data_IF_882482685253
#
_entry.id   IF_882482685253
#
_cell.length_a   1.000
_cell.length_b   1.000
_cell.length_c   1.000
_cell.angle_alpha   90.00
_cell.angle_beta   90.00
_cell.angle_gamma   90.00
#
_symmetry.space_group_name_H-M   'P 1'
#
loop_
_entity.id
_entity.type
_entity.pdbx_description
1 polymer ?
#
# COMPACT_ATOMS: atom_id res chain seq x y z
N UNK A 1 24.84 -48.33 34.59
CA UNK A 1 25.74 -47.37 33.66
C UNK A 1 25.38 -47.13 32.25
N UNK A 2 25.11 -45.81 32.49
CA UNK A 2 24.99 -44.90 31.01
C UNK A 2 24.05 -45.65 29.93
N UNK A 3 22.67 -45.48 29.45
CA UNK A 3 22.14 -44.20 28.61
C UNK A 3 23.06 -43.98 27.18
N UNK A 4 22.82 -44.22 26.55
CA UNK A 4 22.62 -43.92 24.74
C UNK A 4 21.40 -43.99 24.00
N UNK A 5 20.08 -43.00 24.16
CA UNK A 5 19.35 -43.12 23.21
C UNK A 5 19.69 -42.35 22.21
N UNK A 6 20.15 -42.55 20.84
CA UNK A 6 20.32 -41.65 20.15
C UNK A 6 19.41 -40.46 19.68
N UNK A 7 19.35 -39.85 20.18
CA UNK A 7 18.38 -38.19 19.56
C UNK A 7 18.96 -37.81 18.63
N UNK A 8 18.24 -38.00 17.09
CA UNK A 8 18.61 -38.02 16.05
C UNK A 8 16.85 -37.03 16.27
N UNK A 9 17.56 -35.42 16.19
CA UNK A 9 17.03 -34.28 16.33
C UNK A 9 17.21 -33.77 14.83
N UNK A 10 15.80 -34.57 14.03
CA UNK A 10 15.31 -33.77 12.48
C UNK A 10 14.69 -32.61 12.81
N UNK A 11 15.61 -31.34 12.86
CA UNK A 11 15.32 -29.76 12.72
C UNK A 11 14.64 -29.71 11.49
N UNK A 12 13.36 -29.95 10.92
CA UNK A 12 12.80 -29.67 9.89
C UNK A 12 12.94 -27.95 9.63
N UNK A 13 13.81 -27.20 9.25
CA UNK A 13 14.04 -25.94 8.90
C UNK A 13 12.29 -25.28 7.81
N UNK A 14 11.52 -25.07 8.71
CA UNK A 14 10.68 -24.11 7.72
C UNK A 14 11.48 -22.88 7.20
N UNK A 15 12.02 -23.01 5.76
CA UNK A 15 11.89 -21.79 5.02
C UNK A 15 10.88 -20.82 5.10
N UNK A 16 10.81 -20.79 5.81
CA UNK A 16 9.70 -19.19 6.27
C UNK A 16 10.19 -18.40 5.06
N UNK A 17 10.18 -18.08 3.41
CA UNK A 17 10.36 -17.63 2.37
C UNK A 17 9.35 -15.77 2.88
N UNK A 18 10.24 -15.34 3.99
CA UNK A 18 10.06 -13.99 3.76
C UNK A 18 10.22 -13.67 2.78
N UNK A 19 9.30 -13.13 1.74
CA UNK A 19 9.07 -12.42 0.55
C UNK A 19 9.68 -10.56 1.14
N UNK A 20 11.14 -10.64 1.25
CA UNK A 20 11.65 -9.49 1.44
C UNK A 20 10.74 -8.49 0.55
N UNK A 21 9.70 -7.73 0.87
CA UNK A 21 9.18 -6.73 0.21
C UNK A 21 10.62 -5.86 -0.29
N UNK A 22 11.07 -6.02 -1.81
CA UNK A 22 11.53 -4.46 -1.98
C UNK A 22 10.73 -2.92 -1.80
N UNK A 23 11.74 -2.39 -0.86
CA UNK A 23 11.02 -1.42 -0.63
C UNK A 23 11.21 -0.31 -1.83
N UNK A 24 10.19 0.00 -1.94
CA UNK A 24 10.18 1.22 -3.28
C UNK A 24 11.39 2.27 -2.60
N UNK A 25 12.38 2.50 -3.01
CA UNK A 25 13.35 3.48 -2.27
C UNK A 25 13.08 4.82 -2.62
N UNK A 26 12.67 4.96 -3.92
CA UNK A 26 12.20 6.07 -4.65
C UNK A 26 11.28 6.45 -4.85
N UNK A 27 9.89 5.93 -3.78
CA UNK A 27 8.65 6.40 -4.44
C UNK A 27 8.35 6.62 -2.61
N UNK A 28 7.70 8.03 -2.55
CA UNK A 28 7.57 8.40 -1.29
C UNK A 28 5.81 8.90 -1.40
N UNK A 29 5.15 8.80 -0.24
CA UNK A 29 3.69 9.40 -0.34
C UNK A 29 3.47 10.26 0.26
N UNK A 30 3.53 12.12 -0.90
CA UNK A 30 3.22 13.16 -0.18
C UNK A 30 1.64 13.34 0.89
N UNK A 31 0.93 12.58 0.27
CA UNK A 31 -0.53 12.74 0.80
C UNK A 31 -1.16 11.73 0.15
N UNK A 32 -2.08 10.83 1.35
CA UNK A 32 -2.34 11.26 2.52
C UNK A 32 -1.15 11.09 3.75
N UNK A 33 -0.57 11.89 4.30
CA UNK A 33 0.20 11.97 5.89
C UNK A 33 -0.16 10.72 6.47
N UNK A 34 0.19 9.30 7.88
CA UNK A 34 0.18 9.15 8.74
C UNK A 34 -0.50 9.66 9.52
N UNK A 35 -2.23 9.21 9.92
CA UNK A 35 -2.60 9.77 11.20
C UNK A 35 -3.65 11.11 10.45
N UNK A 36 -3.66 11.47 9.01
CA UNK A 36 -4.46 11.84 8.40
C UNK A 36 -5.86 11.37 8.48
N UNK A 37 -6.66 12.60 8.73
CA UNK A 37 -8.55 12.44 8.57
C UNK A 37 -8.83 13.31 7.23
N UNK A 38 -9.80 12.51 6.84
CA UNK A 38 -10.23 12.75 5.32
C UNK A 38 -11.71 12.77 5.89
N UNK A 39 -12.55 13.74 5.76
CA UNK A 39 -13.94 13.58 5.73
C UNK A 39 -14.39 13.34 4.24
N UNK A 40 -15.36 12.64 4.39
CA UNK A 40 -16.36 12.27 3.06
C UNK A 40 -17.69 13.22 3.51
N UNK A 41 -17.68 14.53 2.58
CA UNK A 41 -19.11 15.17 2.81
C UNK A 41 -19.87 14.81 0.83
N UNK A 42 -20.83 15.95 0.86
CA UNK A 42 -21.68 16.15 -0.11
C UNK A 42 -20.77 16.71 -1.23
N UNK A 43 -20.21 17.76 -0.41
CA UNK A 43 -18.67 18.39 -1.08
C UNK A 43 -17.54 18.23 -1.40
N UNK A 44 -17.27 17.62 -0.44
CA UNK A 44 -15.98 16.63 -0.92
C UNK A 44 -16.03 14.89 -1.55
N UNK A 45 -16.58 14.77 -3.01
CA UNK A 45 -16.57 13.30 -3.34
C UNK A 45 -15.11 12.70 -3.78
N UNK A 46 -14.46 13.34 -3.59
CA UNK A 46 -12.74 12.86 -4.22
C UNK A 46 -11.63 13.38 -2.57
N UNK A 47 -10.26 12.65 -2.98
CA UNK A 47 -9.51 12.90 -2.09
C UNK A 47 -8.56 12.77 -3.37
N UNK A 48 -7.17 12.52 -2.95
CA UNK A 48 -5.94 12.05 -3.73
C UNK A 48 -5.06 11.14 -2.80
N UNK A 49 -4.31 10.44 -3.40
CA UNK A 49 -2.49 9.71 -3.11
C UNK A 49 -2.19 10.64 -4.09
N UNK A 50 -1.03 11.40 -3.47
CA UNK A 50 -0.07 12.06 -3.85
C UNK A 50 1.50 11.16 -3.90
N UNK A 51 2.33 10.68 -4.96
CA UNK A 51 3.41 10.17 -4.99
C UNK A 51 4.49 11.28 -5.39
N UNK A 52 5.50 11.08 -4.29
CA UNK A 52 6.80 11.55 -4.89
C UNK A 52 7.37 10.45 -5.80
N UNK A 53 8.20 11.53 -6.70
CA UNK A 53 9.30 10.83 -6.78
C UNK A 53 10.76 10.87 -6.67
N UNK A 54 11.60 10.10 -5.67
CA UNK A 54 13.07 11.20 -5.45
C UNK A 54 13.99 10.21 -5.94
N UNK A 55 13.73 10.14 -7.40
CA UNK A 55 14.66 9.04 -8.13
C UNK A 55 15.57 10.61 -9.20
N UNK A 56 16.05 11.12 -9.01
CA UNK A 56 17.13 12.24 -9.68
C UNK A 56 17.48 12.16 -10.94
N UNK A 57 17.54 10.59 -11.43
CA UNK A 57 18.11 10.39 -12.76
C UNK A 57 16.97 10.25 -13.73
N UNK A 58 16.49 11.56 -14.19
CA UNK A 58 15.83 11.64 -15.62
C UNK A 58 15.37 10.65 -16.62
N UNK A 59 16.82 9.70 -16.85
CA UNK A 59 16.84 8.81 -18.15
C UNK A 59 15.80 7.29 -17.54
N UNK A 60 16.19 6.97 -16.23
CA UNK A 60 15.38 6.04 -15.97
C UNK A 60 14.31 6.05 -14.78
N UNK A 61 13.07 6.08 -15.74
CA UNK A 61 11.69 6.65 -15.12
C UNK A 61 11.21 4.96 -14.27
N UNK A 62 11.12 4.95 -13.26
CA UNK A 62 9.98 4.21 -12.76
C UNK A 62 8.37 4.32 -13.46
N UNK A 63 8.30 3.27 -13.14
CA UNK A 63 6.43 3.04 -14.03
C UNK A 63 5.54 2.68 -12.89
N UNK A 64 4.33 3.39 -12.67
CA UNK A 64 3.13 2.97 -11.32
C UNK A 64 2.37 2.17 -12.36
N UNK A 65 2.21 0.76 -11.46
CA UNK A 65 1.77 -0.12 -12.24
C UNK A 65 -0.04 -0.35 -11.70
N UNK A 66 0.09 -0.14 -10.42
CA UNK A 66 -1.00 -0.03 -9.75
C UNK A 66 -1.12 0.84 -8.45
N UNK A 67 -2.27 0.54 -8.00
CA UNK A 67 -2.72 1.43 -6.63
C UNK A 67 -3.83 1.02 -6.16
N UNK A 68 -3.86 0.19 -5.46
CA UNK A 68 -5.52 -0.01 -3.97
C UNK A 68 -5.71 0.90 -3.02
N UNK A 69 -6.19 1.11 -2.55
CA UNK A 69 -7.18 1.26 -1.23
C UNK A 69 -7.39 0.13 -0.62
N UNK A 70 -7.60 0.30 0.65
CA UNK A 70 -7.13 -0.95 1.62
C UNK A 70 -8.04 -0.45 2.66
N UNK A 71 -8.71 -1.40 3.77
CA UNK A 71 -8.73 -1.12 4.81
C UNK A 71 -9.21 -2.81 5.69
N UNK A 72 -9.65 -3.03 6.90
CA UNK A 72 -10.22 -3.93 7.73
C UNK A 72 -11.47 -4.04 7.83
N UNK A 73 -12.43 -4.60 7.37
CA UNK A 73 -13.54 -5.23 7.78
C UNK A 73 -14.03 -5.24 9.46
N UNK A 74 -15.35 -5.57 9.93
CA UNK A 74 -15.48 -5.99 11.56
C UNK A 74 -15.16 -7.13 11.77
N UNK A 75 -14.55 -8.11 10.54
CA UNK A 75 -13.77 -9.52 11.00
C UNK A 75 -12.52 -9.80 10.84
N UNK A 76 -11.81 -8.29 10.74
CA UNK A 76 -10.19 -8.09 10.56
C UNK A 76 -9.46 -8.97 9.31
N UNK A 77 -10.77 -8.91 8.21
CA UNK A 77 -10.16 -9.45 6.92
C UNK A 77 -9.86 -8.01 6.15
N UNK A 78 -8.67 -7.93 4.82
CA UNK A 78 -8.52 -7.04 4.48
C UNK A 78 -9.65 -6.98 3.15
N UNK A 79 -10.11 -5.40 2.91
CA UNK A 79 -11.13 -5.49 2.01
C UNK A 79 -9.60 -4.30 0.57
N UNK A 80 -9.83 -5.12 -0.25
CA UNK A 80 -8.89 -4.25 -0.99
C UNK A 80 -10.01 -3.77 -2.63
N UNK A 81 -9.83 -2.53 -2.92
CA UNK A 81 -10.31 -1.98 -3.98
C UNK A 81 -9.04 -1.35 -4.82
N UNK A 82 -9.54 -2.21 -5.70
CA UNK A 82 -8.12 -1.28 -6.95
C UNK A 82 -8.65 0.72 -7.40
N UNK A 83 -7.53 1.66 -7.21
CA UNK A 83 -8.17 2.78 -7.30
C UNK A 83 -7.68 3.15 -8.99
N UNK A 84 -6.88 2.54 -9.29
CA UNK A 84 -5.75 2.96 -10.14
C UNK A 84 -4.69 1.37 -10.87
N UNK A 85 -4.88 0.96 -12.03
CA UNK A 85 -4.15 0.55 -12.91
C UNK A 85 -4.06 0.66 -14.25
N UNK A 86 -2.89 0.86 -14.90
CA UNK A 86 -1.97 1.44 -15.61
C UNK A 86 -0.29 1.53 -15.59
N UNK A 87 0.37 1.96 -16.59
CA UNK A 87 1.80 2.30 -17.05
C UNK A 87 2.22 3.26 -17.06
N UNK A 88 1.97 4.26 -16.09
CA UNK A 88 2.58 5.91 -16.05
C UNK A 88 3.35 5.87 -15.44
N UNK A 89 4.74 6.39 -16.12
CA UNK A 89 5.63 7.44 -15.46
C UNK A 89 5.47 7.94 -14.56
N UNK A 90 6.46 7.22 -13.34
CA UNK A 90 6.43 8.13 -12.24
C UNK A 90 7.23 9.59 -12.02
N UNK A 91 6.63 10.45 -11.82
CA UNK A 91 7.37 11.94 -12.13
C UNK A 91 7.58 12.11 -11.02
N UNK A 92 8.48 13.18 -10.45
CA UNK A 92 8.71 13.63 -9.71
C UNK A 92 7.53 14.17 -8.85
N UNK A 93 6.54 14.56 -9.14
CA UNK A 93 5.26 14.59 -8.28
C UNK A 93 4.03 13.30 -9.32
N UNK A 94 3.21 12.76 -8.71
CA UNK A 94 2.05 11.94 -9.66
C UNK A 94 0.96 12.04 -8.70
N UNK A 95 -0.32 12.06 -9.01
CA UNK A 95 -1.53 12.28 -8.41
C UNK A 95 -2.15 11.44 -8.79
N UNK A 96 -3.24 10.55 -7.84
CA UNK A 96 -3.96 9.44 -8.24
C UNK A 96 -5.37 9.90 -7.22
N UNK A 97 -6.11 10.46 -8.45
CA UNK A 97 -7.78 10.42 -7.81
C UNK A 97 -8.11 9.26 -6.93
N UNK A 98 -9.00 9.64 -5.96
CA UNK A 98 -9.82 8.83 -5.17
C UNK A 98 -10.89 9.22 -4.72
N UNK A 99 -12.50 8.62 -5.66
CA UNK A 99 -13.64 8.32 -5.59
C UNK A 99 -13.83 8.22 -4.01
N UNK A 100 -14.59 9.36 -3.10
CA UNK A 100 -14.68 8.41 -1.97
C UNK A 100 -16.26 7.95 -1.85
N UNK A 101 -17.28 8.34 -2.93
CA UNK A 101 -18.08 7.79 -3.02
C UNK A 101 -18.43 5.93 -3.48
N UNK A 102 -17.17 5.95 -3.58
CA UNK A 102 -16.77 4.04 -3.90
C UNK A 102 -16.73 3.47 -2.13
N UNK A 103 -16.22 4.00 -1.37
CA UNK A 103 -16.70 3.35 0.14
C UNK A 103 -18.20 3.16 0.30
N UNK A 104 -18.07 1.86 0.66
CA UNK A 104 -19.49 1.98 1.07
C UNK A 104 -19.49 2.61 2.58
N UNK A 105 -20.53 2.69 2.56
CA UNK A 105 -21.00 3.57 3.98
C UNK A 105 -20.68 2.90 5.13
N UNK A 106 -21.09 1.86 5.33
CA UNK A 106 -21.06 0.61 6.59
C UNK A 106 -19.19 0.61 6.60
N UNK A 107 -18.44 0.79 5.67
CA UNK A 107 -17.16 0.75 6.20
C UNK A 107 -16.45 2.13 6.37
N UNK A 108 -17.08 3.05 7.35
CA UNK A 108 -16.41 4.52 7.34
C UNK A 108 -17.43 4.60 8.96
N UNK A 109 -16.89 5.22 9.60
CA UNK A 109 -15.31 5.90 9.77
C UNK A 109 -14.60 4.94 10.04
N UNK A 110 -13.38 4.33 9.22
CA UNK A 110 -12.35 3.48 9.11
C UNK A 110 -10.66 3.76 9.18
N UNK A 111 -10.13 2.95 9.22
CA UNK A 111 -8.45 3.32 8.76
C UNK A 111 -8.00 2.30 8.02
N UNK A 112 -7.78 3.24 6.86
CA UNK A 112 -7.18 2.91 4.99
C UNK A 112 -5.91 3.11 5.18
N UNK A 113 -4.94 2.70 3.98
CA UNK A 113 -3.92 2.99 3.56
C UNK A 113 -3.98 2.12 1.81
N UNK A 114 -2.68 3.21 1.50
CA UNK A 114 -2.57 2.90 0.44
C UNK A 114 -1.77 1.84 -0.49
N UNK A 115 -2.06 0.72 -1.15
CA UNK A 115 -1.04 -0.20 -1.53
C UNK A 115 -0.10 -0.11 -2.75
N UNK A 116 0.85 0.63 -3.06
CA UNK A 116 1.51 0.48 -4.32
C UNK A 116 2.19 0.01 -5.13
N UNK A 117 2.23 -0.65 -6.60
CA UNK A 117 3.11 -1.24 -7.27
C UNK A 117 3.07 0.02 -8.52
N UNK A 118 4.75 -0.76 -8.15
CA UNK A 118 5.65 -0.10 -9.63
C UNK A 118 6.32 -0.68 -10.25
N UNK A 119 7.00 -0.95 -11.30
CA UNK A 119 8.14 -1.24 -12.13
C UNK A 119 9.41 -0.42 -11.82
N UNK A 120 10.46 -0.55 -11.11
CA UNK A 120 11.47 0.14 -11.18
C UNK A 120 12.60 0.20 -12.46
N UNK A 121 12.99 1.19 -12.68
CA UNK A 121 13.64 1.21 -14.02
C UNK A 121 14.80 0.00 -14.66
N UNK A 122 15.40 -1.09 -13.94
CA UNK A 122 15.58 -2.19 -13.59
C UNK A 122 14.85 -3.36 -14.03
N UNK A 123 13.86 -3.02 -14.36
CA UNK A 123 12.63 -3.99 -14.99
C UNK A 123 11.62 -4.38 -13.19
N UNK A 124 12.68 -4.67 -12.22
CA UNK A 124 12.08 -5.00 -11.07
C UNK A 124 10.99 -4.65 -10.83
N UNK A 125 9.98 -5.28 -10.17
CA UNK A 125 8.36 -5.30 -9.75
C UNK A 125 8.47 -4.98 -8.08
N UNK A 126 8.29 -3.52 -7.21
CA UNK A 126 8.35 -3.18 -5.91
C UNK A 126 6.69 -3.03 -5.43
N UNK A 127 6.54 -3.21 -4.27
CA UNK A 127 5.19 -2.57 -3.63
C UNK A 127 5.74 -2.20 -2.48
N UNK A 128 4.70 -0.81 -2.27
CA UNK A 128 5.22 -0.22 -0.94
C UNK A 128 3.66 -0.07 -0.48
N UNK A 129 3.58 0.43 0.87
CA UNK A 129 2.47 0.59 1.43
C UNK A 129 2.70 1.80 2.46
N UNK A 130 1.64 2.85 2.23
CA UNK A 130 1.40 4.05 2.77
C UNK A 130 1.38 4.06 4.45
N UNK A 131 1.54 5.18 5.30
CA UNK A 131 1.02 5.22 6.27
C UNK A 131 -0.29 5.01 6.60
N UNK A 132 -1.18 4.62 7.40
CA UNK A 132 -2.29 4.78 7.76
C UNK A 132 -3.01 6.34 7.73
N UNK A 133 -4.12 6.00 7.32
CA UNK A 133 -4.89 7.45 7.50
C UNK A 133 -6.14 7.24 8.12
N UNK A 134 -7.37 8.11 8.39
CA UNK A 134 -8.92 7.45 9.03
C UNK A 134 -9.59 8.57 7.31
N UNK A 135 -10.89 8.01 7.07
CA UNK A 135 -11.38 8.48 6.71
C UNK A 135 -12.44 8.53 7.12
N UNK A 136 -13.14 9.50 7.51
CA UNK A 136 -14.99 9.81 8.04
C UNK A 136 -15.88 9.80 7.42
N UNK A 137 -17.01 10.47 7.95
CA UNK A 137 -18.41 10.13 6.75
C UNK A 137 -19.01 11.16 7.73
N UNK A 138 -19.45 12.33 7.45
CA UNK A 138 -20.20 13.42 8.01
C UNK A 138 -21.29 13.86 6.81
N UNK A 139 -22.72 14.26 7.27
CA UNK A 139 -23.61 14.85 6.99
C UNK A 139 -23.59 14.72 5.39
N UNK A 140 -23.53 12.98 4.87
CA UNK A 140 -23.79 12.41 3.51
C UNK A 140 -25.00 12.33 3.41
#
# INVERSE_FOLDING_TARGET
MLIRISVVSVLLFVLTTVFAQQQCQEIEVLYPKADSIIDRTKEQASTYLILGNTNENNNNKSKLTKVSLLHLNDKNQEIIQDIWTGQDELLKVSAIQQDLNKIKSKDLPNTFWFRIFAQLYDGTQCQYESGKFKITATNI
#
